data_IF_894053477539
#
_entry.id   IF_894053477539
#
_cell.length_a   1.000
_cell.length_b   1.000
_cell.length_c   1.000
_cell.angle_alpha   90.00
_cell.angle_beta   90.00
_cell.angle_gamma   90.00
#
_symmetry.space_group_name_H-M   'P 1'
#
loop_
_entity.id
_entity.type
_entity.pdbx_description
1 polymer ?
#
# COMPACT_ATOMS: atom_id res chain seq x y z
N UNK A 1 0.05 17.45 5.77
CA UNK A 1 0.74 16.41 5.48
C UNK A 1 -0.36 15.51 4.25
N UNK A 2 0.83 14.54 3.79
CA UNK A 2 0.37 13.93 3.05
C UNK A 2 -0.21 11.85 3.71
N UNK A 3 -0.85 11.57 2.76
CA UNK A 3 -1.18 10.51 3.83
C UNK A 3 -0.93 9.58 2.37
N UNK A 4 -0.84 8.05 2.37
CA UNK A 4 -0.93 6.71 1.81
C UNK A 4 -1.09 6.02 2.51
N UNK A 5 -2.17 5.13 2.55
CA UNK A 5 -3.05 3.58 3.44
C UNK A 5 -2.64 2.71 2.43
N UNK A 6 -1.93 1.81 3.34
CA UNK A 6 -1.18 0.17 2.87
C UNK A 6 -2.29 -0.29 3.34
N UNK A 7 -2.84 -1.13 2.94
CA UNK A 7 -3.45 -2.58 3.30
C UNK A 7 -2.81 -3.43 3.45
N UNK A 8 -2.49 -4.42 4.46
CA UNK A 8 -1.84 -5.39 4.53
C UNK A 8 -2.37 -6.88 5.05
N UNK A 9 -2.62 -7.82 4.59
CA UNK A 9 -2.74 -9.06 5.35
C UNK A 9 -2.84 -9.47 6.82
N UNK A 10 -3.11 -9.43 7.30
CA UNK A 10 -3.20 -9.67 9.19
C UNK A 10 -2.20 -10.51 9.45
N UNK A 11 -2.43 -11.96 8.44
CA UNK A 11 -1.03 -12.97 9.36
C UNK A 11 0.05 -13.17 8.50
N UNK A 12 0.02 -12.80 6.90
CA UNK A 12 1.13 -12.52 6.23
C UNK A 12 1.95 -11.01 6.26
N UNK A 13 1.16 -10.05 6.63
CA UNK A 13 1.61 -9.04 5.81
C UNK A 13 2.01 -8.18 4.47
N UNK A 14 1.62 -9.43 3.54
CA UNK A 14 2.11 -8.89 2.34
C UNK A 14 0.70 -7.73 1.73
N UNK A 15 1.39 -7.37 0.84
CA UNK A 15 0.52 -5.97 0.43
C UNK A 15 -0.96 -6.66 -0.10
N UNK A 16 -2.35 -6.38 0.50
CA UNK A 16 -3.39 -6.69 -0.10
C UNK A 16 -3.83 -4.94 -1.21
N UNK A 17 -3.93 -3.94 -0.62
CA UNK A 17 -3.81 -2.62 -1.58
C UNK A 17 -3.21 -1.28 -1.43
N UNK A 18 -2.50 -0.93 -2.41
CA UNK A 18 -1.32 0.22 -1.89
C UNK A 18 -2.98 1.29 -2.56
N UNK A 19 -3.46 2.54 -1.87
CA UNK A 19 -4.34 3.43 -1.88
C UNK A 19 -3.38 4.30 -2.25
N UNK A 20 -4.09 5.40 -3.59
CA UNK A 20 -3.45 6.91 -3.78
C UNK A 20 -3.07 7.55 -2.66
N UNK A 21 -1.99 8.73 -3.19
CA UNK A 21 -1.71 9.37 -1.96
C UNK A 21 -2.90 10.28 -2.26
N UNK A 22 -3.28 10.55 -0.39
CA UNK A 22 -3.86 11.47 -0.46
C UNK A 22 -3.39 13.21 -0.30
N UNK A 23 -3.62 14.02 -1.38
CA UNK A 23 -2.96 15.29 -1.22
C UNK A 23 -3.04 16.65 -0.97
N UNK A 24 -2.37 16.74 0.47
CA UNK A 24 -2.80 18.40 1.04
C UNK A 24 -2.71 19.02 0.01
N UNK A 25 -2.47 20.58 0.17
CA UNK A 25 -2.28 21.49 -0.97
C UNK A 25 -0.29 21.60 -1.10
N UNK A 26 0.39 21.08 0.01
CA UNK A 26 1.95 20.87 -0.10
C UNK A 26 2.23 19.90 -0.73
N UNK A 27 1.44 18.95 -1.82
CA UNK A 27 1.97 17.80 -2.30
C UNK A 27 3.29 18.76 -3.23
N UNK A 28 4.46 17.79 -3.50
CA UNK A 28 5.37 17.88 -4.40
C UNK A 28 6.15 19.40 -3.86
N UNK A 29 6.00 20.38 -2.84
CA UNK A 29 6.58 20.98 -2.48
C UNK A 29 8.30 20.85 -1.96
N UNK A 30 9.51 20.84 -2.10
CA UNK A 30 10.79 20.62 -0.76
C UNK A 30 10.45 20.15 0.30
N UNK A 31 11.22 19.45 0.90
CA UNK A 31 10.49 19.25 2.36
C UNK A 31 9.29 18.57 2.52
N UNK A 32 8.85 17.98 1.90
CA UNK A 32 6.96 17.92 2.05
C UNK A 32 7.29 16.36 1.87
N UNK A 33 7.13 15.70 3.05
CA UNK A 33 7.25 14.10 3.19
C UNK A 33 5.76 13.62 3.21
N UNK A 34 5.25 12.17 2.44
CA UNK A 34 4.18 11.83 2.35
C UNK A 34 4.52 10.36 3.60
N UNK A 35 3.57 10.58 4.49
CA UNK A 35 3.46 9.32 5.72
C UNK A 35 3.03 8.54 5.33
N UNK A 36 3.28 6.82 5.23
CA UNK A 36 2.59 5.74 4.91
C UNK A 36 1.90 5.64 6.35
N UNK A 37 0.45 5.04 6.61
CA UNK A 37 -0.26 4.67 6.94
C UNK A 37 -0.44 2.94 6.62
N UNK A 38 0.37 2.24 7.37
CA UNK A 38 -0.06 0.61 7.60
C UNK A 38 -1.57 -0.10 7.77
N UNK A 39 -2.61 -0.32 7.84
CA UNK A 39 -3.36 -0.99 8.34
C UNK A 39 -3.16 -2.48 7.55
N UNK A 40 -3.77 -3.58 9.23
CA UNK A 40 -4.26 -4.95 8.86
C UNK A 40 -5.48 -5.45 8.49
N UNK A 41 -5.96 -5.52 7.44
CA UNK A 41 -7.12 -6.31 6.87
C UNK A 41 -7.20 -7.98 6.46
N UNK A 42 -8.38 -8.48 6.82
CA UNK A 42 -8.20 -9.58 6.19
C UNK A 42 -7.52 -10.54 6.85
N UNK A 43 -7.65 -12.39 6.70
CA UNK A 43 -6.71 -12.70 7.15
C UNK A 43 -5.74 -13.75 5.57
N UNK A 44 -4.65 -13.60 5.99
CA UNK A 44 -4.26 -14.45 5.14
C UNK A 44 -2.78 -15.33 5.09
N UNK A 45 -1.84 -16.18 4.51
CA UNK A 45 -2.41 -17.26 4.07
C UNK A 45 -1.10 -18.00 3.56
N UNK A 46 -1.18 -19.12 2.94
CA UNK A 46 0.10 -19.55 2.84
C UNK A 46 0.16 -19.20 1.09
N UNK A 47 1.12 -18.37 0.62
CA UNK A 47 1.23 -17.63 -0.72
C UNK A 47 -0.13 -16.78 -0.99
N UNK A 48 -1.02 -16.78 -0.05
CA UNK A 48 -2.34 -16.10 -0.31
C UNK A 48 -3.19 -16.41 -1.75
N UNK A 49 -4.13 -17.25 -1.51
CA UNK A 49 -4.03 -18.36 -0.91
C UNK A 49 -3.44 -19.57 -1.31
N UNK A 50 -2.93 -18.96 -2.94
CA UNK A 50 -2.09 -20.12 -3.57
C UNK A 50 -2.48 -19.18 -5.20
N UNK A 51 -3.59 -18.37 -5.40
CA UNK A 51 -3.56 -17.63 -6.72
C UNK A 51 -4.43 -16.52 -6.73
N UNK A 52 -4.05 -15.09 -6.15
CA UNK A 52 -4.54 -14.16 -6.19
C UNK A 52 -2.94 -13.25 -7.08
N UNK A 53 -3.10 -13.81 -8.46
CA UNK A 53 -2.22 -13.10 -9.54
C UNK A 53 -2.84 -12.04 -10.26
N UNK A 54 -2.94 -10.78 -9.87
CA UNK A 54 -2.73 -9.63 -9.49
C UNK A 54 -1.46 -9.42 -9.83
N UNK A 55 -0.70 -9.67 -10.86
CA UNK A 55 0.60 -9.52 -11.19
C UNK A 55 0.53 -8.15 -11.43
N UNK A 56 0.28 -7.02 -11.16
CA UNK A 56 0.57 -5.65 -11.10
C UNK A 56 1.95 -5.20 -10.87
N UNK A 57 2.54 -6.21 -11.08
CA UNK A 57 4.49 -5.53 -11.25
C UNK A 57 4.27 -4.57 -12.78
N UNK A 58 3.56 -3.43 -11.91
CA UNK A 58 4.67 -2.32 -12.68
C UNK A 58 5.98 -2.12 -12.35
N UNK A 59 7.27 -3.10 -12.74
CA UNK A 59 8.21 -2.46 -13.26
C UNK A 59 8.36 -0.69 -13.86
N UNK A 60 8.94 -0.35 -12.69
CA UNK A 60 9.56 0.85 -13.18
C UNK A 60 10.60 0.80 -13.56
N UNK A 61 10.76 1.59 -15.00
CA UNK A 61 11.95 2.09 -15.53
C UNK A 61 13.04 2.86 -15.16
#
# INVERSE_FOLDING_TARGET
>A
MCYQLVELYSACRCLYYQHAIDRCAAYGRPGHSIQNRTILVGYACHAHSSSHSIKGSRHYR
#
